data_IF_149833066044
#
_entry.id   IF_149833066044
#
_cell.length_a   1.000
_cell.length_b   1.000
_cell.length_c   1.000
_cell.angle_alpha   90.00
_cell.angle_beta   90.00
_cell.angle_gamma   90.00
#
_symmetry.space_group_name_H-M   'P 1'
#
loop_
_entity.id
_entity.type
_entity.pdbx_description
1 polymer ?
#
# COMPACT_ATOMS: atom_id res chain seq x y z
N UNK A 1 29.53 -18.47 -76.64
CA UNK A 1 28.80 -18.48 -75.08
C UNK A 1 28.59 -17.32 -74.37
N UNK A 2 28.36 -16.02 -74.53
CA UNK A 2 28.67 -14.80 -73.90
C UNK A 2 27.60 -13.85 -73.16
N UNK A 3 26.59 -13.80 -73.97
CA UNK A 3 25.17 -12.52 -73.67
C UNK A 3 24.39 -12.89 -73.04
N UNK A 4 24.10 -14.41 -73.13
CA UNK A 4 22.91 -15.02 -71.86
C UNK A 4 23.33 -14.83 -70.87
N UNK A 5 23.91 -15.03 -70.18
CA UNK A 5 24.85 -15.22 -68.63
C UNK A 5 24.68 -13.89 -67.93
N UNK A 6 24.97 -12.30 -68.97
CA UNK A 6 25.04 -10.89 -68.36
C UNK A 6 23.27 -10.41 -67.81
N UNK A 7 22.54 -10.69 -68.51
CA UNK A 7 20.87 -10.57 -68.90
C UNK A 7 20.18 -11.65 -67.36
N UNK A 8 20.94 -12.65 -66.79
CA UNK A 8 20.40 -13.19 -65.73
C UNK A 8 20.71 -12.30 -64.43
N UNK A 9 22.35 -11.77 -64.52
CA UNK A 9 22.78 -11.17 -62.89
C UNK A 9 22.35 -9.87 -63.06
N UNK A 10 21.60 -9.30 -63.66
CA UNK A 10 20.94 -8.03 -63.78
C UNK A 10 19.92 -7.95 -63.31
N UNK A 11 18.94 -8.93 -63.63
CA UNK A 11 17.55 -9.07 -62.86
C UNK A 11 17.75 -9.83 -61.30
N UNK A 12 18.60 -10.34 -61.09
CA UNK A 12 19.10 -11.23 -59.53
C UNK A 12 19.52 -9.90 -58.96
N UNK A 13 20.00 -9.32 -59.48
CA UNK A 13 20.47 -7.96 -58.68
C UNK A 13 19.44 -6.97 -58.08
N UNK A 14 18.60 -6.30 -58.96
CA UNK A 14 17.07 -5.86 -58.79
C UNK A 14 16.05 -6.26 -58.17
N UNK A 15 15.87 -7.64 -57.73
CA UNK A 15 15.04 -8.37 -56.87
C UNK A 15 15.49 -8.35 -55.67
N UNK A 16 17.26 -8.25 -55.38
CA UNK A 16 17.73 -8.22 -54.25
C UNK A 16 17.82 -7.44 -53.35
N UNK A 17 17.56 -5.96 -54.05
CA UNK A 17 17.28 -4.54 -53.68
C UNK A 17 16.17 -4.33 -53.66
N UNK A 18 14.92 -4.98 -54.10
CA UNK A 18 13.40 -4.62 -53.41
C UNK A 18 12.90 -5.06 -52.60
N UNK A 19 13.56 -6.47 -51.95
CA UNK A 19 13.82 -7.28 -50.79
C UNK A 19 14.35 -6.24 -49.14
N UNK A 20 14.91 -5.67 -49.55
CA UNK A 20 15.78 -5.34 -48.78
C UNK A 20 14.79 -3.65 -48.30
N UNK A 21 13.99 -3.10 -49.28
CA UNK A 21 13.16 -2.03 -48.72
C UNK A 21 11.71 -2.17 -48.13
N UNK A 22 11.47 -4.25 -48.05
CA UNK A 22 10.50 -4.44 -47.22
C UNK A 22 11.01 -4.99 -46.04
N UNK A 23 11.74 -5.08 -45.91
CA UNK A 23 12.30 -5.75 -44.43
C UNK A 23 11.72 -4.79 -43.21
N UNK A 24 10.79 -5.17 -42.67
CA UNK A 24 10.13 -4.56 -41.42
C UNK A 24 12.01 -4.28 -40.76
N UNK A 25 11.81 -3.04 -40.21
CA UNK A 25 12.67 -2.41 -39.44
C UNK A 25 12.92 -3.00 -38.03
N UNK A 26 13.90 -3.29 -37.32
CA UNK A 26 13.87 -3.92 -36.07
C UNK A 26 12.83 -3.17 -35.02
N UNK A 27 12.17 -3.98 -34.83
CA UNK A 27 11.16 -3.62 -33.97
C UNK A 27 11.46 -2.96 -32.55
N UNK A 28 12.27 -1.57 -32.07
CA UNK A 28 12.52 -0.99 -30.84
C UNK A 28 11.89 -1.99 -29.78
N UNK A 29 12.54 -2.69 -29.32
CA UNK A 29 11.26 -3.11 -27.78
C UNK A 29 11.52 -2.24 -26.75
N UNK A 30 9.88 -1.63 -26.74
CA UNK A 30 9.73 -0.90 -26.08
C UNK A 30 10.45 -0.92 -24.41
N UNK A 31 11.15 0.17 -23.76
CA UNK A 31 11.35 -0.67 -22.75
C UNK A 31 10.86 -0.98 -21.31
N UNK A 32 10.45 -2.30 -21.05
CA UNK A 32 9.76 -2.97 -20.52
C UNK A 32 9.71 -2.21 -18.88
N UNK A 33 8.29 -1.53 -18.83
CA UNK A 33 8.19 -0.70 -17.52
C UNK A 33 8.15 -1.79 -16.10
N UNK A 34 8.52 -1.63 -15.08
CA UNK A 34 8.49 -1.93 -14.18
C UNK A 34 7.58 -2.09 -13.01
N UNK A 35 6.56 -3.52 -12.66
CA UNK A 35 5.64 -2.65 -11.04
C UNK A 35 6.64 -2.34 -10.49
N UNK A 36 6.07 -1.20 -9.88
CA UNK A 36 6.95 -0.64 -8.78
C UNK A 36 5.99 -0.57 -7.57
N UNK A 37 6.42 -1.20 -6.21
CA UNK A 37 5.29 -1.17 -4.93
C UNK A 37 6.33 -0.44 -3.63
N UNK A 38 5.50 0.27 -2.68
CA UNK A 38 5.71 0.65 -2.10
C UNK A 38 5.49 0.28 -0.32
N UNK A 39 6.04 -0.06 0.82
CA UNK A 39 6.03 0.00 1.71
C UNK A 39 5.65 0.89 3.07
N UNK A 40 4.55 1.30 3.57
CA UNK A 40 4.42 2.11 4.50
C UNK A 40 3.70 2.41 5.93
N UNK A 41 4.64 2.43 7.08
CA UNK A 41 3.78 2.70 8.07
C UNK A 41 3.44 4.05 8.53
N UNK A 42 2.14 4.01 8.62
CA UNK A 42 1.61 5.04 8.99
C UNK A 42 2.44 6.17 10.10
N UNK A 43 2.35 5.35 10.96
CA UNK A 43 2.25 5.42 12.79
C UNK A 43 1.11 6.03 13.19
N UNK A 44 0.49 5.04 13.98
CA UNK A 44 -0.94 4.79 14.53
C UNK A 44 -1.43 5.96 15.44
N UNK A 45 -0.40 7.15 15.68
CA UNK A 45 -0.41 8.68 15.86
C UNK A 45 -0.21 8.76 17.03
N UNK A 46 0.29 8.03 18.15
CA UNK A 46 0.76 7.75 19.58
C UNK A 46 1.55 6.50 19.97
N UNK A 47 2.19 6.65 20.47
CA UNK A 47 2.68 5.56 21.68
C UNK A 47 1.30 4.76 22.35
N UNK A 48 1.48 3.47 22.43
CA UNK A 48 0.01 2.76 22.89
C UNK A 48 1.00 2.38 24.18
N UNK A 49 2.22 2.28 24.27
CA UNK A 49 3.29 1.64 25.49
C UNK A 49 2.58 2.03 26.88
N UNK A 50 2.09 3.68 27.21
CA UNK A 50 1.59 3.85 28.36
C UNK A 50 0.49 3.16 28.90
N UNK A 51 -0.30 2.30 27.79
CA UNK A 51 -1.44 1.93 28.47
C UNK A 51 -1.28 0.66 28.29
N UNK A 52 -0.01 -0.12 28.00
CA UNK A 52 0.22 -1.88 28.08
C UNK A 52 1.04 -1.79 29.42
N UNK A 53 1.70 -0.78 29.87
CA UNK A 53 2.81 -0.79 31.15
C UNK A 53 1.96 -1.13 31.85
N UNK A 54 1.38 -2.12 33.29
CA UNK A 54 1.25 -2.39 33.65
C UNK A 54 1.30 -1.72 35.14
N UNK A 55 2.62 -1.16 35.33
CA UNK A 55 2.98 -0.31 36.70
C UNK A 55 2.68 1.15 36.32
N UNK A 56 2.53 1.60 34.95
CA UNK A 56 1.97 3.03 34.65
C UNK A 56 1.04 3.87 35.75
N UNK A 57 1.19 4.85 36.36
CA UNK A 57 0.35 5.43 37.28
C UNK A 57 -0.79 5.72 37.31
N UNK A 58 -2.04 4.85 37.55
CA UNK A 58 -3.84 4.93 37.49
C UNK A 58 -3.86 3.88 36.11
N UNK A 59 -2.79 3.51 35.96
CA UNK A 59 -2.78 2.43 35.01
C UNK A 59 -3.55 2.86 33.59
N UNK A 60 -4.46 1.98 33.09
CA UNK A 60 -4.97 2.76 31.71
C UNK A 60 -5.46 3.88 31.59
N UNK A 61 -6.22 3.93 32.56
CA UNK A 61 -7.07 5.48 32.53
C UNK A 61 -5.99 6.59 33.12
N UNK A 62 -5.15 6.59 33.64
CA UNK A 62 -4.39 7.11 33.64
C UNK A 62 -3.30 7.79 32.46
N UNK A 63 -2.87 6.44 32.01
CA UNK A 63 -2.13 6.41 30.78
C UNK A 63 -3.20 7.18 29.65
N UNK A 64 -4.36 7.42 29.20
CA UNK A 64 -4.92 7.43 28.07
C UNK A 64 -5.25 8.98 28.13
N UNK A 65 -4.78 9.67 28.68
CA UNK A 65 -4.48 11.36 28.70
C UNK A 65 -2.90 11.47 27.75
N UNK A 66 -2.08 10.84 28.32
CA UNK A 66 -0.99 10.83 27.55
C UNK A 66 -0.74 10.57 26.39
N UNK A 67 -2.07 9.74 25.78
CA UNK A 67 -1.96 9.29 24.67
C UNK A 67 -2.66 9.76 23.63
N UNK A 68 -3.47 10.82 24.62
CA UNK A 68 -4.60 11.18 23.42
C UNK A 68 -3.67 12.69 23.37
N UNK A 69 -2.66 13.35 24.40
CA UNK A 69 -2.19 14.44 24.16
C UNK A 69 -0.98 14.19 22.96
N UNK A 70 -0.35 13.22 23.00
CA UNK A 70 0.59 12.76 22.12
C UNK A 70 0.22 12.46 20.54
N UNK A 71 -1.32 12.14 20.18
CA UNK A 71 -1.91 11.80 19.01
C UNK A 71 -2.58 12.92 18.36
N UNK A 72 -2.84 14.22 19.88
CA UNK A 72 -2.76 15.39 18.61
C UNK A 72 -1.67 16.47 18.63
N UNK A 73 -0.82 15.93 19.14
CA UNK A 73 0.79 16.82 18.44
C UNK A 73 1.52 16.14 17.48
N UNK A 74 1.40 14.97 17.54
CA UNK A 74 1.63 14.43 16.11
C UNK A 74 0.84 14.87 14.75
N UNK A 75 -0.32 15.43 14.97
CA UNK A 75 -1.10 16.59 13.62
C UNK A 75 -0.99 15.23 12.61
N UNK A 76 -1.70 14.16 12.74
CA UNK A 76 -1.91 13.35 11.32
C UNK A 76 -2.06 14.13 9.68
N UNK A 77 -2.67 14.85 9.97
CA UNK A 77 -3.08 15.86 8.33
C UNK A 77 -1.78 16.32 8.26
N UNK A 78 -1.08 17.06 8.96
CA UNK A 78 0.17 17.71 8.44
C UNK A 78 1.10 16.05 8.14
N UNK A 79 1.13 15.26 8.85
CA UNK A 79 2.34 14.25 8.24
C UNK A 79 1.59 13.35 7.70
N UNK A 80 0.60 13.35 7.21
CA UNK A 80 -0.02 12.48 5.95
C UNK A 80 0.11 13.48 4.54
N UNK A 81 0.17 14.62 4.91
CA UNK A 81 0.46 15.64 3.61
C UNK A 81 2.07 15.30 3.43
N UNK A 82 2.95 15.42 4.10
CA UNK A 82 4.52 14.84 4.16
C UNK A 82 4.44 13.56 3.44
N UNK A 83 3.77 12.32 3.83
CA UNK A 83 3.63 10.98 3.46
C UNK A 83 3.12 11.14 1.81
N UNK A 84 2.21 11.67 1.95
CA UNK A 84 1.48 12.09 0.38
C UNK A 84 2.67 12.30 -0.41
N UNK A 85 3.35 13.44 -0.08
CA UNK A 85 4.75 14.00 -1.05
C UNK A 85 5.71 12.93 -1.15
N UNK A 86 5.86 12.40 -0.65
CA UNK A 86 6.93 10.96 -0.59
C UNK A 86 6.54 10.04 -1.60
N UNK A 87 4.79 9.56 -1.52
CA UNK A 87 4.10 8.63 -2.46
C UNK A 87 4.46 9.56 -4.07
N UNK A 88 3.94 10.97 -4.01
CA UNK A 88 4.17 11.58 -5.54
C UNK A 88 5.48 11.64 -5.79
N UNK A 89 6.30 11.61 -4.96
CA UNK A 89 7.81 11.73 -5.34
C UNK A 89 8.50 10.63 -6.20
N UNK A 90 7.60 9.01 -5.63
CA UNK A 90 8.06 7.90 -5.70
C UNK A 90 7.37 7.24 -6.53
N UNK A 91 6.08 7.39 -6.44
CA UNK A 91 5.09 7.19 -7.60
C UNK A 91 4.91 5.59 -8.25
N UNK A 92 4.74 4.87 -6.83
CA UNK A 92 4.60 3.87 -7.06
C UNK A 92 3.10 3.11 -7.15
N UNK A 93 3.01 2.20 -7.99
CA UNK A 93 1.95 1.46 -8.39
C UNK A 93 0.93 0.46 -7.12
N UNK A 94 1.65 -0.13 -6.33
CA UNK A 94 0.63 -0.82 -5.30
C UNK A 94 1.81 -0.19 -4.19
N UNK A 95 0.56 0.28 -3.09
CA UNK A 95 1.39 0.84 -1.38
C UNK A 95 0.65 -0.04 -0.82
N UNK A 96 1.70 -1.05 -0.23
CA UNK A 96 1.09 -1.33 1.45
C UNK A 96 1.29 -0.40 2.77
N UNK A 97 0.31 -0.36 3.55
CA UNK A 97 0.29 0.54 4.20
C UNK A 97 -0.27 -0.20 5.49
N UNK A 98 0.59 0.07 6.28
CA UNK A 98 0.77 -0.46 7.77
C UNK A 98 0.08 0.69 9.21
N UNK A 99 -0.93 0.33 10.24
CA UNK A 99 -1.34 1.38 11.09
C UNK A 99 -2.17 2.17 9.90
N UNK A 100 -3.16 1.62 9.60
CA UNK A 100 -3.75 2.49 9.17
C UNK A 100 -4.97 2.87 9.51
N UNK A 101 -5.12 3.83 10.69
CA UNK A 101 -5.98 3.48 12.32
C UNK A 101 -6.77 4.28 12.05
N UNK A 102 -7.88 4.47 12.98
CA UNK A 102 -8.70 5.19 13.48
C UNK A 102 -9.29 5.45 14.59
N UNK A 103 -9.38 6.44 15.33
CA UNK A 103 -9.58 7.02 16.21
C UNK A 103 -11.06 7.53 15.80
N UNK A 104 -12.25 6.63 16.93
CA UNK A 104 -13.37 7.56 17.13
C UNK A 104 -13.59 7.79 18.72
N UNK A 105 -13.71 9.09 18.81
CA UNK A 105 -13.78 9.96 20.31
C UNK A 105 -15.59 10.17 20.46
N UNK A 106 -15.84 10.09 21.87
CA UNK A 106 -16.85 9.55 22.53
C UNK A 106 -17.69 11.20 22.10
N UNK A 107 -16.72 12.07 22.08
CA UNK A 107 -17.18 13.62 21.73
C UNK A 107 -17.97 13.52 20.03
N UNK A 108 -18.01 12.41 19.09
CA UNK A 108 -18.42 12.30 17.86
C UNK A 108 -17.57 12.74 17.14
N UNK A 109 -15.97 12.87 17.07
CA UNK A 109 -15.08 12.96 15.90
C UNK A 109 -14.36 11.44 15.89
N UNK A 110 -14.29 11.54 14.39
CA UNK A 110 -13.31 10.29 13.96
C UNK A 110 -12.06 11.00 13.07
N UNK A 111 -11.50 10.33 13.36
CA UNK A 111 -10.19 10.60 12.63
C UNK A 111 -9.47 9.23 12.07
N UNK A 112 -9.89 9.08 10.91
CA UNK A 112 -9.73 7.89 10.02
C UNK A 112 -8.28 8.50 9.01
N UNK A 113 -7.67 7.54 8.46
CA UNK A 113 -5.74 7.79 8.66
C UNK A 113 -6.13 7.40 7.16
N UNK A 114 -6.70 6.68 6.52
CA UNK A 114 -6.72 6.23 5.19
C UNK A 114 -7.73 7.48 4.38
N UNK A 115 -8.58 7.77 5.04
CA UNK A 115 -9.56 8.80 4.42
C UNK A 115 -8.75 9.85 4.58
N UNK A 116 -7.66 10.43 5.50
CA UNK A 116 -7.03 11.62 5.41
C UNK A 116 -6.04 11.61 4.06
N UNK A 117 -5.43 10.55 4.23
CA UNK A 117 -4.02 10.08 2.96
C UNK A 117 -4.58 10.32 1.61
N UNK A 118 -5.77 9.49 1.56
CA UNK A 118 -6.72 9.18 0.38
C UNK A 118 -6.64 10.94 -0.14
N UNK A 119 -7.18 11.78 0.71
CA UNK A 119 -7.59 12.76 0.29
C UNK A 119 -6.04 14.01 -0.36
N UNK A 120 -5.11 13.90 0.69
CA UNK A 120 -3.75 14.46 0.27
C UNK A 120 -2.92 14.14 -0.79
N UNK A 121 -3.61 12.51 -1.32
CA UNK A 121 -3.15 12.10 -2.49
C UNK A 121 -3.92 12.79 -3.75
N UNK A 122 -5.09 13.06 -3.56
CA UNK A 122 -6.29 13.35 -4.36
C UNK A 122 -5.88 15.36 -4.69
N UNK A 123 -5.27 15.60 -3.56
CA UNK A 123 -4.93 17.10 -3.73
C UNK A 123 -3.55 17.25 -4.40
N UNK A 124 -2.78 16.40 -4.32
CA UNK A 124 -1.88 15.88 -5.83
C UNK A 124 -2.14 15.64 -7.32
N UNK A 125 -3.79 15.49 -7.58
CA UNK A 125 -3.91 14.55 -8.49
C UNK A 125 -3.63 13.31 -8.51
N UNK A 126 -3.51 12.22 -7.37
CA UNK A 126 -3.26 10.87 -7.58
C UNK A 126 -4.27 9.94 -6.75
N UNK A 127 -4.54 9.40 -8.15
CA UNK A 127 -5.69 8.30 -7.57
C UNK A 127 -5.32 6.99 -7.19
N UNK A 128 -5.20 6.42 -5.94
CA UNK A 128 -5.19 5.43 -4.95
C UNK A 128 -6.16 5.06 -4.66
N UNK A 129 -6.37 3.79 -5.09
CA UNK A 129 -7.61 3.24 -4.18
C UNK A 129 -7.31 2.13 -3.39
N UNK A 130 -8.16 1.81 -2.49
CA UNK A 130 -8.41 0.81 -1.13
C UNK A 130 -8.80 -0.67 -2.02
N UNK A 131 -8.03 -1.67 -2.39
CA UNK A 131 -8.29 -2.91 -2.81
C UNK A 131 -8.19 -4.24 -2.02
N UNK A 132 -7.60 -3.79 -0.78
CA UNK A 132 -7.67 -5.20 0.31
C UNK A 132 -7.41 -4.74 1.68
N UNK A 133 -7.92 -5.04 2.80
CA UNK A 133 -7.77 -4.55 4.06
C UNK A 133 -7.63 -5.84 4.84
N UNK A 134 -7.03 -5.58 5.80
CA UNK A 134 -7.28 -6.44 7.46
C UNK A 134 -7.39 -5.53 8.04
N UNK A 135 -8.52 -6.37 9.19
CA UNK A 135 -8.30 -6.05 10.42
C UNK A 135 -7.38 -6.67 11.61
N UNK A 136 -6.74 -5.48 12.32
CA UNK A 136 -5.61 -5.70 13.26
C UNK A 136 -5.89 -5.90 14.28
N UNK A 137 -6.82 -4.60 14.98
CA UNK A 137 -7.08 -4.60 16.56
C UNK A 137 -8.15 -3.46 16.82
N UNK A 138 -9.28 -3.64 17.66
CA UNK A 138 -10.31 -2.73 18.16
C UNK A 138 -10.21 -2.82 19.95
N UNK A 139 -9.99 -1.37 20.06
CA UNK A 139 -9.61 -1.31 21.46
C UNK A 139 -10.87 0.06 21.81
N UNK A 140 -12.03 -0.89 22.63
CA UNK A 140 -12.54 0.19 23.38
C UNK A 140 -12.26 0.32 24.66
N UNK A 141 -12.18 1.71 25.15
CA UNK A 141 -12.04 2.39 26.29
C UNK A 141 -13.23 3.07 26.48
N UNK A 142 -14.46 2.54 27.05
CA UNK A 142 -15.97 2.78 27.07
C UNK A 142 -16.01 4.63 27.74
N UNK A 143 -16.75 5.07 26.93
CA UNK A 143 -17.24 6.59 27.36
C UNK A 143 -15.73 7.88 27.29
N UNK A 144 -14.92 7.00 26.11
CA UNK A 144 -13.91 7.61 25.86
C UNK A 144 -13.13 7.59 24.31
N UNK A 145 -13.08 6.31 24.08
CA UNK A 145 -12.66 6.70 22.45
C UNK A 145 -12.21 5.27 21.94
N UNK A 146 -12.85 4.66 20.28
CA UNK A 146 -12.81 3.40 20.23
C UNK A 146 -11.80 3.54 19.19
N UNK A 147 -10.26 2.78 19.35
CA UNK A 147 -9.79 2.62 18.51
C UNK A 147 -9.43 1.82 17.52
N UNK A 148 -9.19 1.85 16.26
CA UNK A 148 -9.26 0.58 15.48
C UNK A 148 -7.55 0.33 14.61
N UNK A 149 -6.86 -0.40 14.47
CA UNK A 149 -6.00 -0.87 13.86
C UNK A 149 -6.01 -1.93 12.23
N UNK A 150 -5.57 -1.38 11.57
CA UNK A 150 -5.34 -2.41 10.08
C UNK A 150 -4.08 -1.91 9.18
N UNK A 151 -4.23 -3.10 8.19
CA UNK A 151 -3.41 -2.77 7.56
C UNK A 151 -3.77 -2.55 5.88
N UNK A 152 -3.78 -2.30 5.05
CA UNK A 152 -4.42 -1.66 3.71
C UNK A 152 -3.49 -1.91 2.55
N UNK A 153 -4.31 -2.25 1.13
CA UNK A 153 -2.91 -2.13 0.28
C UNK A 153 -3.61 -1.02 -0.86
N UNK A 154 -2.93 -0.14 -1.34
CA UNK A 154 -3.94 0.62 -2.36
C UNK A 154 -3.19 0.42 -3.30
N UNK A 155 -3.90 0.52 -4.60
CA UNK A 155 -3.40 0.95 -5.65
C UNK A 155 -3.77 1.67 -6.84
N UNK A 156 -2.38 2.09 -7.66
CA UNK A 156 -2.63 4.10 -8.48
C UNK A 156 -3.59 3.04 -9.72
N UNK A 157 -4.66 3.79 -9.25
CA UNK A 157 -6.06 3.90 -10.61
C UNK A 157 -5.74 4.21 -12.11
N UNK A 158 -4.67 5.07 -11.90
CA UNK A 158 -3.80 5.44 -13.20
C UNK A 158 -3.03 4.57 -14.06
N UNK A 159 -2.27 3.77 -13.18
CA UNK A 159 -1.14 2.93 -13.87
C UNK A 159 -1.86 2.10 -14.72
N UNK A 160 -1.39 2.18 -16.20
CA UNK A 160 -1.54 1.72 -17.49
C UNK A 160 -0.87 0.34 -17.26
N UNK A 161 -1.73 -0.67 -17.82
CA UNK A 161 -2.01 -2.33 -17.96
C UNK A 161 -1.78 -3.11 -16.47
N UNK A 162 -2.02 -2.76 -15.47
CA UNK A 162 -2.44 -2.56 -14.34
C UNK A 162 -3.56 -3.22 -13.84
N UNK A 163 -3.74 -4.61 -13.44
CA UNK A 163 -5.12 -5.40 -13.22
C UNK A 163 -5.49 -6.16 -12.25
N UNK A 164 -6.44 -5.44 -10.71
CA UNK A 164 -6.56 -5.86 -9.56
C UNK A 164 -7.37 -7.63 -10.11
N UNK A 165 -7.63 -8.22 -9.76
CA UNK A 165 -7.94 -9.68 -10.37
C UNK A 165 -8.51 -10.74 -8.97
N UNK A 166 -8.10 -10.22 -8.11
CA UNK A 166 -8.71 -10.93 -6.47
C UNK A 166 -8.21 -10.36 -5.43
N UNK A 167 -8.88 -10.34 -4.45
CA UNK A 167 -8.02 -9.71 -2.95
C UNK A 167 -8.83 -10.43 -1.85
N UNK A 168 -8.11 -11.08 -0.47
CA UNK A 168 -8.10 -11.71 0.40
C UNK A 168 -7.44 -10.92 1.59
N UNK A 169 -7.67 -11.05 2.88
CA UNK A 169 -7.17 -11.28 4.05
C UNK A 169 -7.43 -12.08 5.10
N UNK A 170 -6.85 -11.67 6.19
CA UNK A 170 -6.57 -13.06 7.66
C UNK A 170 -6.33 -12.42 8.33
N UNK A 171 -6.07 -12.80 9.72
CA UNK A 171 -5.03 -12.74 10.49
C UNK A 171 -4.47 -14.23 10.72
N UNK A 172 -3.30 -14.53 11.34
CA UNK A 172 -2.34 -15.22 11.34
C UNK A 172 -2.75 -16.16 13.11
N UNK A 173 -2.51 -17.61 13.02
CA UNK A 173 -2.73 -18.44 14.07
C UNK A 173 -2.41 -17.77 15.21
N UNK A 174 -1.31 -17.07 15.30
CA UNK A 174 -0.31 -16.44 16.50
C UNK A 174 -0.43 -15.08 16.95
N UNK A 175 -1.60 -15.03 17.67
CA UNK A 175 -1.58 -13.49 18.35
C UNK A 175 -1.31 -13.26 19.52
N UNK A 176 -0.93 -11.74 19.57
CA UNK A 176 -0.38 -11.23 20.66
C UNK A 176 -2.08 -10.75 21.81
N UNK A 177 -2.12 -11.43 23.51
CA UNK A 177 -3.34 -10.94 23.63
C UNK A 177 -2.68 -10.15 25.31
N UNK A 178 -3.18 -9.06 25.35
CA UNK A 178 -2.75 -8.46 26.44
C UNK A 178 -4.40 -8.44 27.76
N UNK A 179 -4.20 -9.55 28.65
CA UNK A 179 -5.12 -10.12 29.45
C UNK A 179 -4.90 -9.35 30.88
N UNK A 180 -6.28 -8.96 31.52
CA UNK A 180 -6.05 -8.49 32.93
C UNK A 180 -5.86 -6.65 32.98
N UNK A 181 -6.33 -6.74 32.08
CA UNK A 181 -7.01 -4.88 31.67
C UNK A 181 -8.15 -4.83 32.18
N UNK A 182 -8.12 -3.45 32.88
CA UNK A 182 -9.61 -2.79 33.46
C UNK A 182 -10.72 -3.17 32.31
N UNK A 183 -10.56 -2.78 30.58
CA UNK A 183 -11.64 -3.07 30.18
C UNK A 183 -11.56 -4.41 29.47
N UNK A 184 -10.88 -5.37 29.86
CA UNK A 184 -11.47 -6.70 29.48
C UNK A 184 -9.56 -7.00 29.00
N UNK A 185 -9.64 -8.40 27.89
CA UNK A 185 -8.28 -8.99 27.11
C UNK A 185 -8.46 -8.11 25.83
N UNK A 186 -7.41 -7.55 25.69
CA UNK A 186 -7.24 -6.81 24.27
C UNK A 186 -6.29 -7.69 23.78
N UNK A 187 -7.21 -7.78 22.43
CA UNK A 187 -6.48 -8.29 20.84
C UNK A 187 -5.81 -7.68 20.03
N UNK A 188 -4.69 -7.64 19.54
CA UNK A 188 -3.40 -7.39 18.66
C UNK A 188 -3.38 -8.22 17.84
N UNK A 189 -4.00 -8.68 16.58
CA UNK A 189 -4.59 -9.30 15.44
C UNK A 189 -3.11 -9.13 14.71
N UNK A 190 -2.03 -10.05 14.09
CA UNK A 190 -1.47 -9.92 13.33
C UNK A 190 -2.12 -10.22 11.87
N UNK A 191 -2.33 -9.85 11.13
CA UNK A 191 -3.16 -9.13 9.87
C UNK A 191 -2.54 -9.95 8.80
N UNK A 192 -2.85 -10.14 7.56
CA UNK A 192 -2.24 -9.95 6.46
C UNK A 192 -3.52 -9.71 5.00
N UNK A 193 -3.18 -8.69 4.12
CA UNK A 193 -3.70 -8.39 3.26
C UNK A 193 -3.32 -9.21 1.86
N UNK A 194 -3.73 -9.65 0.78
CA UNK A 194 -3.42 -10.10 -0.26
C UNK A 194 -3.99 -9.50 -1.63
N UNK A 195 -3.52 -9.02 -2.58
CA UNK A 195 -3.92 -8.81 -3.82
C UNK A 195 -3.27 -9.75 -4.88
N UNK A 196 -4.38 -10.06 -5.89
CA UNK A 196 -3.78 -11.09 -7.02
C UNK A 196 -3.99 -10.21 -8.25
N UNK A 197 -3.02 -10.04 -8.92
CA UNK A 197 -3.78 -9.17 -10.21
C UNK A 197 -2.76 -9.59 -11.53
N UNK A 198 -2.63 -8.54 -12.31
CA UNK A 198 -2.00 -8.56 -13.66
C UNK A 198 -1.10 -7.16 -14.06
N UNK A 199 0.15 -7.45 -14.63
CA UNK A 199 0.59 -6.20 -14.88
C UNK A 199 0.94 -6.93 -16.19
N UNK A 200 0.63 -5.90 -17.31
CA UNK A 200 1.29 -6.08 -18.78
C UNK A 200 0.97 -7.16 -18.94
N UNK A 201 -0.02 -8.26 -18.47
CA UNK A 201 -0.34 -9.30 -19.25
C UNK A 201 0.14 -10.54 -17.94
N UNK A 202 1.22 -10.22 -17.46
CA UNK A 202 1.69 -11.26 -16.59
C UNK A 202 1.24 -11.37 -14.73
N UNK A 203 1.01 -12.20 -14.35
CA UNK A 203 0.50 -12.74 -13.05
C UNK A 203 1.21 -12.26 -12.23
N UNK A 204 0.92 -11.95 -10.74
CA UNK A 204 1.44 -11.42 -9.86
C UNK A 204 0.55 -11.68 -8.54
N UNK A 205 1.23 -11.73 -7.39
CA UNK A 205 0.56 -11.44 -5.91
C UNK A 205 1.54 -10.83 -5.19
N UNK A 206 0.67 -9.79 -4.48
CA UNK A 206 1.19 -8.70 -3.54
C UNK A 206 0.68 -8.96 -2.19
N UNK A 207 1.24 -9.14 -1.38
CA UNK A 207 1.10 -9.16 0.03
C UNK A 207 1.88 -8.02 1.03
N UNK A 208 0.88 -7.75 1.74
CA UNK A 208 0.89 -7.02 3.06
C UNK A 208 0.53 -7.64 4.18
N UNK A 209 1.46 -6.88 5.42
CA UNK A 209 1.41 -7.46 6.81
C UNK A 209 2.32 -7.02 7.95
N UNK A 210 2.14 -6.36 9.07
CA UNK A 210 2.08 -6.01 10.24
C UNK A 210 2.95 -6.90 11.28
N UNK A 211 3.74 -7.67 11.56
CA UNK A 211 3.97 -8.41 12.81
C UNK A 211 4.78 -7.41 13.63
N UNK A 212 4.12 -7.81 15.03
CA UNK A 212 4.80 -7.44 16.02
C UNK A 212 6.27 -7.32 15.81
N UNK A 213 6.74 -6.46 16.86
CA UNK A 213 8.36 -6.37 17.27
C UNK A 213 8.55 -6.55 18.13
N UNK A 214 7.15 -6.76 19.61
CA UNK A 214 7.58 -6.81 20.75
C UNK A 214 8.39 -8.08 21.68
N UNK A 215 9.39 -7.65 21.73
CA UNK A 215 10.20 -9.04 23.40
C UNK A 215 9.46 -8.45 24.39
#
# INVERSE_FOLDING_TARGET
MTSTRRRLVILFAALATLAALLAPGPAQAKDKRELTVMSQNLYLGASLGPALDPTFPGGLFGALPVILAEFQATDYVARSGAIADEIAAAGPDIIGLQEVSIWSFATGQTVDFLQILQFQLGLRGLTYVDVASSDNATIVVPGAVTFQDRDVILVNADTPGLSITGSDSGNFAAQFVLSGTPIGDISFNRGWALVDGTFEGKKFRFANTHLETED
#
